data_IF_436082417055
#
_entry.id   IF_436082417055
#
_cell.length_a   1.000
_cell.length_b   1.000
_cell.length_c   1.000
_cell.angle_alpha   90.00
_cell.angle_beta   90.00
_cell.angle_gamma   90.00
#
_symmetry.space_group_name_H-M   'P 1'
#
loop_
_entity.id
_entity.type
_entity.pdbx_description
1 polymer ?
#
# COMPACT_ATOMS: atom_id res chain seq x y z
N UNK A 1 28.32 -4.91 -10.17
CA UNK A 1 27.54 -5.71 -9.82
C UNK A 1 27.20 -7.17 -10.23
N UNK A 2 27.31 -7.82 -9.82
CA UNK A 2 27.06 -9.29 -10.95
C UNK A 2 24.93 -9.42 -11.02
N UNK A 3 24.89 -10.49 -11.45
CA UNK A 3 23.37 -10.56 -11.58
C UNK A 3 23.31 -11.47 -9.91
N UNK A 4 23.93 -12.25 -9.41
CA UNK A 4 24.11 -13.06 -7.96
C UNK A 4 23.74 -12.15 -7.05
N UNK A 5 24.79 -10.78 -6.79
CA UNK A 5 24.84 -10.00 -6.18
C UNK A 5 23.87 -9.19 -6.17
N UNK A 6 23.00 -9.05 -6.85
CA UNK A 6 21.86 -8.05 -7.15
C UNK A 6 20.58 -8.91 -6.00
N UNK A 7 20.86 -10.18 -6.70
CA UNK A 7 19.99 -11.06 -5.92
C UNK A 7 19.92 -11.23 -4.12
N UNK A 8 21.05 -11.55 -3.81
CA UNK A 8 21.32 -11.49 -2.56
C UNK A 8 21.00 -10.15 -1.81
N UNK A 9 21.75 -9.14 -2.65
CA UNK A 9 20.91 -7.62 -2.04
C UNK A 9 19.66 -7.38 -2.40
N UNK A 10 18.59 -8.27 -2.73
CA UNK A 10 17.49 -8.16 -2.68
C UNK A 10 16.68 -9.12 -1.74
N UNK A 11 17.20 -10.02 -1.75
CA UNK A 11 17.15 -10.98 -0.11
C UNK A 11 17.36 -10.40 0.87
N UNK A 12 18.32 -9.92 1.08
CA UNK A 12 18.69 -9.46 2.29
C UNK A 12 17.46 -7.79 2.75
N UNK A 13 17.21 -7.08 2.01
CA UNK A 13 16.11 -6.11 1.59
C UNK A 13 14.79 -6.46 1.79
N UNK A 14 14.34 -7.81 1.57
CA UNK A 14 13.20 -8.47 1.93
C UNK A 14 12.55 -7.54 2.74
N UNK A 15 12.85 -7.69 3.86
CA UNK A 15 11.81 -6.94 5.47
C UNK A 15 12.21 -5.75 5.52
N UNK A 16 13.13 -4.97 5.46
CA UNK A 16 14.00 -3.52 5.51
C UNK A 16 13.42 -2.87 4.37
N UNK A 17 13.65 -2.72 3.07
CA UNK A 17 13.63 -1.94 2.20
C UNK A 17 12.89 -2.14 1.09
N UNK A 18 12.06 -1.81 0.26
CA UNK A 18 11.17 -1.75 -0.51
C UNK A 18 11.82 -0.76 -1.77
N UNK A 19 12.70 0.35 -1.32
CA UNK A 19 13.31 0.93 -1.83
C UNK A 19 14.73 0.29 -2.70
N UNK A 20 15.43 -0.83 -1.97
CA UNK A 20 16.96 -1.21 -2.54
C UNK A 20 16.33 -2.34 -3.30
N UNK A 21 14.93 -3.29 -3.07
CA UNK A 21 14.50 -4.42 -4.06
C UNK A 21 14.32 -3.84 -5.14
N UNK A 22 13.28 -2.91 -5.34
CA UNK A 22 12.89 -2.26 -6.71
C UNK A 22 14.62 -1.40 -7.94
N UNK A 23 15.35 -0.80 -6.86
CA UNK A 23 16.93 -0.67 -7.47
C UNK A 23 17.32 -1.98 -7.79
N UNK A 24 17.69 -3.10 -7.19
CA UNK A 24 18.17 -4.10 -7.74
C UNK A 24 16.88 -4.94 -8.74
N UNK A 25 16.01 -4.94 -8.80
CA UNK A 25 15.04 -5.21 -9.83
C UNK A 25 15.36 -4.64 -11.03
N UNK A 26 15.39 -3.32 -11.22
CA UNK A 26 15.37 -2.14 -11.83
C UNK A 26 16.70 -1.89 -12.78
N UNK A 27 18.12 -2.33 -11.96
CA UNK A 27 19.11 -3.19 -12.11
C UNK A 27 19.27 -4.35 -12.86
N UNK A 28 18.43 -5.24 -12.98
CA UNK A 28 18.47 -6.96 -13.00
C UNK A 28 17.57 -6.70 -14.56
N UNK A 29 16.81 -6.41 -14.51
CA UNK A 29 15.96 -6.21 -15.65
C UNK A 29 16.82 -5.40 -16.78
N UNK A 30 17.21 -4.45 -16.39
CA UNK A 30 18.23 -3.75 -17.72
C UNK A 30 19.62 -4.47 -18.14
N UNK A 31 20.03 -5.10 -17.48
CA UNK A 31 21.67 -5.96 -17.49
C UNK A 31 21.58 -7.10 -17.93
N UNK A 32 20.93 -8.21 -17.22
CA UNK A 32 20.34 -9.50 -17.18
C UNK A 32 19.17 -10.61 -17.37
N UNK A 33 18.02 -9.86 -17.82
CA UNK A 33 16.59 -10.40 -17.72
C UNK A 33 16.28 -11.28 -19.43
N UNK A 34 16.91 -10.92 -20.07
CA UNK A 34 17.31 -11.25 -21.33
C UNK A 34 16.61 -11.97 -21.87
N UNK A 35 15.05 -12.00 -21.87
CA UNK A 35 13.28 -12.29 -22.42
C UNK A 35 13.37 -13.01 -20.76
N UNK A 36 13.65 -12.76 -19.87
CA UNK A 36 13.29 -13.40 -18.23
C UNK A 36 12.62 -11.64 -17.86
N UNK A 37 11.22 -11.91 -16.89
CA UNK A 37 10.67 -11.11 -16.26
C UNK A 37 10.59 -10.72 -15.01
N UNK A 38 10.03 -9.71 -14.18
CA UNK A 38 9.62 -9.58 -12.98
C UNK A 38 9.37 -10.76 -12.16
N UNK A 39 8.85 -12.01 -12.86
CA UNK A 39 8.44 -13.53 -11.99
C UNK A 39 9.37 -14.35 -11.99
N UNK A 40 10.52 -13.91 -13.09
CA UNK A 40 11.36 -14.89 -13.16
C UNK A 40 12.43 -13.94 -11.71
N UNK A 41 12.88 -13.13 -11.45
CA UNK A 41 13.70 -12.21 -10.56
C UNK A 41 12.57 -12.75 -8.80
N UNK A 42 11.38 -12.49 -9.24
CA UNK A 42 11.00 -13.03 -8.09
C UNK A 42 10.91 -13.82 -7.51
N UNK A 43 10.83 -15.14 -8.61
CA UNK A 43 11.47 -16.46 -7.75
C UNK A 43 12.48 -16.63 -7.43
N UNK A 44 13.61 -15.56 -7.61
CA UNK A 44 14.88 -16.24 -7.21
C UNK A 44 15.24 -15.24 -6.00
N UNK A 45 14.10 -13.53 -5.84
CA UNK A 45 14.21 -13.41 -4.79
C UNK A 45 13.52 -14.16 -3.38
N UNK A 46 12.03 -14.40 -4.22
CA UNK A 46 11.71 -15.33 -3.23
C UNK A 46 10.06 -14.38 -3.03
N UNK A 47 10.02 -13.61 -4.33
CA UNK A 47 8.39 -12.01 -3.79
C UNK A 47 7.61 -12.54 -5.17
N UNK A 48 6.42 -12.63 -5.38
CA UNK A 48 5.97 -12.54 -6.74
C UNK A 48 6.31 -12.11 -7.73
N UNK A 49 6.27 -11.83 -9.38
CA UNK A 49 6.60 -11.47 -9.72
C UNK A 49 5.75 -9.53 -9.98
N UNK A 50 4.54 -9.42 -9.33
CA UNK A 50 3.62 -8.40 -9.15
C UNK A 50 4.63 -7.29 -8.12
N UNK A 51 4.62 -8.40 -6.68
CA UNK A 51 5.50 -7.38 -6.04
C UNK A 51 6.64 -6.42 -6.30
N UNK A 52 7.53 -7.57 -6.98
CA UNK A 52 9.17 -7.06 -8.08
C UNK A 52 8.83 -6.05 -8.98
N UNK A 53 7.70 -6.21 -9.92
CA UNK A 53 7.09 -4.85 -11.06
C UNK A 53 6.73 -4.00 -10.21
N UNK A 54 6.03 -3.66 -9.02
CA UNK A 54 5.33 -2.80 -8.24
C UNK A 54 6.63 -1.74 -7.57
N UNK A 55 7.34 -2.60 -6.92
CA UNK A 55 8.67 -2.19 -6.58
C UNK A 55 9.82 -1.10 -7.05
N UNK A 56 9.91 -2.08 -8.50
CA UNK A 56 10.39 -1.76 -9.85
C UNK A 56 10.08 -0.45 -10.27
N UNK A 57 8.91 -0.21 -10.55
CA UNK A 57 8.35 0.94 -10.98
C UNK A 57 8.29 1.93 -10.19
N UNK A 58 8.25 2.02 -9.20
CA UNK A 58 8.14 2.80 -8.06
C UNK A 58 9.44 3.30 -7.86
N UNK A 59 10.90 2.28 -7.90
CA UNK A 59 12.39 2.90 -8.59
C UNK A 59 12.23 3.49 -9.24
N UNK A 60 11.92 3.50 -10.66
CA UNK A 60 11.97 3.63 -12.23
C UNK A 60 11.82 5.37 -12.11
N UNK A 61 10.62 5.46 -11.59
CA UNK A 61 9.58 6.71 -11.40
C UNK A 61 10.24 7.95 -10.93
N UNK A 62 10.58 7.49 -9.47
CA UNK A 62 10.76 8.42 -7.88
C UNK A 62 12.09 8.30 -7.29
N UNK A 63 13.00 7.23 -8.04
CA UNK A 63 14.45 6.97 -7.25
C UNK A 63 15.39 7.01 -7.19
N UNK A 64 15.55 8.80 -8.57
CA UNK A 64 15.98 10.07 -7.99
C UNK A 64 15.56 10.69 -7.51
N UNK A 65 14.47 11.29 -7.12
CA UNK A 65 13.70 12.84 -6.19
C UNK A 65 13.49 11.82 -4.81
N UNK A 66 12.74 10.57 -4.46
CA UNK A 66 13.26 10.18 -3.18
C UNK A 66 14.05 10.36 -2.09
N UNK A 67 15.37 10.87 -2.30
CA UNK A 67 15.62 11.58 -1.37
C UNK A 67 15.41 13.29 -0.76
N UNK A 68 14.87 13.92 -2.01
CA UNK A 68 14.36 15.28 -1.57
C UNK A 68 13.03 15.10 -0.38
N UNK A 69 12.53 13.92 -0.36
CA UNK A 69 11.74 13.81 0.64
C UNK A 69 11.63 12.54 1.68
N UNK A 70 12.91 13.09 2.78
CA UNK A 70 13.41 11.95 4.10
C UNK A 70 12.13 11.93 4.62
N UNK A 71 11.01 12.18 5.10
CA UNK A 71 10.26 11.47 5.32
C UNK A 71 8.64 10.82 5.14
N UNK A 72 9.18 10.88 3.94
CA UNK A 72 8.17 9.83 3.06
C UNK A 72 8.23 8.44 2.79
N UNK A 73 7.24 7.34 3.43
CA UNK A 73 8.02 6.40 2.84
C UNK A 73 7.18 5.64 1.30
N UNK A 74 7.86 4.61 1.21
CA UNK A 74 7.39 3.79 -0.05
C UNK A 74 6.35 3.81 -0.72
N UNK A 75 5.55 3.51 0.42
CA UNK A 75 4.08 3.25 -0.07
C UNK A 75 3.27 4.54 -0.61
N UNK A 76 3.69 6.09 0.04
CA UNK A 76 3.13 7.50 -0.58
C UNK A 76 3.62 7.24 -1.94
N UNK A 77 4.81 7.11 -2.41
CA UNK A 77 4.98 6.26 -3.98
C UNK A 77 4.40 5.33 -4.67
N UNK A 78 3.89 4.52 -4.00
CA UNK A 78 3.16 3.51 -4.46
C UNK A 78 1.64 4.39 -5.00
N UNK A 79 1.10 4.45 -4.28
CA UNK A 79 -0.14 5.55 -4.29
C UNK A 79 0.19 6.50 -5.48
N UNK A 80 0.99 7.44 -5.22
CA UNK A 80 1.26 8.44 -6.71
C UNK A 80 1.92 7.63 -7.41
N UNK A 81 1.97 7.26 -7.93
CA UNK A 81 2.65 6.04 -9.12
C UNK A 81 1.60 6.59 -10.72
N UNK A 82 0.51 6.40 -10.49
CA UNK A 82 -0.53 6.96 -11.52
C UNK A 82 -1.41 8.26 -11.31
N UNK A 83 -0.83 9.53 -10.94
CA UNK A 83 -1.28 10.23 -10.41
C UNK A 83 -0.76 11.82 -11.46
N UNK A 84 -1.53 12.25 -12.10
CA UNK A 84 -0.74 13.04 -12.94
C UNK A 84 -0.22 14.28 -12.22
N UNK A 85 -0.68 14.28 -10.83
CA UNK A 85 0.02 15.61 -9.81
C UNK A 85 0.33 15.01 -8.89
N UNK A 86 1.54 14.00 -9.18
CA UNK A 86 2.06 13.17 -7.69
C UNK A 86 3.17 14.15 -7.72
N UNK A 87 4.29 15.10 -7.90
CA UNK A 87 5.05 16.06 -7.48
C UNK A 87 4.32 16.95 -6.28
N UNK A 88 3.63 17.54 -7.00
CA UNK A 88 2.56 18.41 -5.73
C UNK A 88 1.91 18.16 -4.62
N UNK A 89 1.51 16.40 -4.65
CA UNK A 89 1.10 15.79 -3.32
C UNK A 89 2.06 15.43 -2.93
N UNK A 90 3.56 14.49 -3.13
CA UNK A 90 4.46 14.21 -2.67
C UNK A 90 5.17 15.60 -1.70
N UNK A 91 4.90 16.45 -2.58
CA UNK A 91 5.64 17.75 -2.06
C UNK A 91 4.82 18.55 -0.55
N UNK A 92 3.18 18.01 -0.65
CA UNK A 92 2.58 18.64 0.53
C UNK A 92 2.47 17.78 1.57
N UNK A 93 2.56 16.44 0.98
CA UNK A 93 2.83 15.53 2.16
C UNK A 93 4.27 15.32 2.88
N UNK A 94 5.26 16.08 2.34
CA UNK A 94 6.10 15.72 2.89
C UNK A 94 6.32 17.15 4.23
N UNK A 95 5.99 18.20 3.52
CA UNK A 95 5.73 19.23 4.50
C UNK A 95 4.53 19.13 5.63
N UNK A 96 3.85 18.35 5.63
CA UNK A 96 2.54 18.13 6.18
C UNK A 96 2.98 16.72 7.15
N UNK A 97 4.18 16.16 6.72
CA UNK A 97 4.04 14.46 7.42
C UNK A 97 2.79 14.00 6.72
N UNK A 98 2.59 14.21 6.06
CA UNK A 98 0.92 13.25 6.06
C UNK A 98 1.29 12.07 5.67
N UNK A 99 -0.02 11.23 6.22
CA UNK A 99 0.21 9.74 5.96
C UNK A 99 -0.81 9.20 4.44
N UNK A 100 -0.37 7.87 4.55
CA UNK A 100 -1.02 7.65 2.94
C UNK A 100 -2.29 8.16 2.66
N UNK A 101 -3.56 7.66 3.93
CA UNK A 101 -4.65 8.28 4.02
C UNK A 101 -4.93 9.70 3.99
N UNK A 102 -4.23 10.78 4.50
CA UNK A 102 -4.38 11.95 4.31
C UNK A 102 -3.72 12.67 3.05
N UNK A 103 -3.22 11.88 2.12
CA UNK A 103 -2.44 12.22 0.84
C UNK A 103 -3.42 12.28 0.11
N UNK A 104 -3.88 10.75 0.11
CA UNK A 104 -5.45 10.20 -0.76
C UNK A 104 -6.62 11.41 -0.63
N UNK A 105 -6.87 11.52 0.59
CA UNK A 105 -8.24 12.90 1.41
C UNK A 105 -7.77 14.06 0.49
N UNK A 106 -6.50 14.88 0.58
CA UNK A 106 -5.86 16.06 0.46
C UNK A 106 -6.09 15.97 -1.12
N UNK A 107 -5.54 15.16 -2.28
CA UNK A 107 -5.80 14.99 -3.37
C UNK A 107 -7.10 14.96 -3.87
N UNK A 108 -8.04 14.05 -3.05
CA UNK A 108 -9.50 14.39 -3.72
C UNK A 108 -10.20 15.36 -3.08
N UNK A 109 -9.53 16.47 -2.03
CA UNK A 109 -10.36 17.92 -2.04
C UNK A 109 -9.74 18.76 -2.80
N UNK A 110 -8.58 18.50 -3.43
CA UNK A 110 -8.10 19.83 -4.00
C UNK A 110 -8.76 19.55 -5.64
N UNK A 111 -8.86 18.47 -6.03
CA UNK A 111 -9.47 17.99 -7.48
C UNK A 111 -10.96 17.95 -7.44
N UNK A 112 -11.70 18.33 -6.34
CA UNK A 112 -12.88 18.60 -6.02
C UNK A 112 -13.81 17.13 -5.71
N UNK A 113 -12.95 16.08 -5.43
CA UNK A 113 -14.38 15.28 -5.56
C UNK A 113 -14.68 14.79 -4.10
N UNK A 114 -15.75 13.94 -4.23
CA UNK A 114 -16.90 13.67 -3.03
C UNK A 114 -16.32 13.06 -2.03
N UNK A 115 -15.38 13.95 -0.84
CA UNK A 115 -15.06 13.36 0.37
C UNK A 115 -15.85 12.30 1.10
N UNK A 116 -16.72 12.40 1.05
CA UNK A 116 -18.07 11.23 2.04
C UNK A 116 -17.71 9.34 0.81
N UNK A 117 -17.12 9.73 0.21
CA UNK A 117 -16.86 8.39 -0.84
C UNK A 117 -15.65 7.59 -0.04
N UNK A 118 -15.62 7.04 0.61
CA UNK A 118 -14.52 5.98 1.08
C UNK A 118 -14.12 5.30 0.35
N UNK A 119 -13.23 5.40 -0.37
CA UNK A 119 -12.65 4.56 -0.93
C UNK A 119 -12.65 3.09 -0.29
N UNK A 120 -12.51 1.90 -0.92
CA UNK A 120 -12.72 0.29 -0.63
C UNK A 120 -11.44 0.33 -0.05
N UNK A 121 -11.24 0.01 1.03
CA UNK A 121 -10.11 -0.84 1.79
C UNK A 121 -9.31 -1.46 0.64
N UNK A 122 -8.48 -0.43 -0.02
CA UNK A 122 -7.53 -1.23 -0.60
C UNK A 122 -6.42 -2.39 0.52
N UNK A 123 -6.47 -2.69 1.00
CA UNK A 123 -5.63 -3.35 1.53
C UNK A 123 -4.39 -3.61 0.33
N UNK A 124 -3.42 -2.41 0.68
CA UNK A 124 -1.93 -2.29 0.00
C UNK A 124 -1.28 -3.52 0.89
N UNK A 125 -0.34 -3.87 -0.20
CA UNK A 125 0.82 -5.20 0.50
C UNK A 125 1.40 -4.62 2.08
N UNK A 126 0.14 -4.49 3.32
CA UNK A 126 0.79 -4.36 4.14
C UNK A 126 2.37 -5.44 4.70
N UNK A 127 2.53 -6.16 4.08
CA UNK A 127 3.96 -6.92 4.26
C UNK A 127 4.83 -6.31 4.07
N UNK A 128 4.99 -5.01 4.03
CA UNK A 128 6.06 -4.26 3.98
C UNK A 128 7.13 -3.71 5.28
N UNK A 129 6.24 -3.40 6.74
CA UNK A 129 6.98 -3.33 7.76
C UNK A 129 6.51 -4.04 9.22
N UNK A 130 5.64 -5.49 9.08
CA UNK A 130 5.36 -6.07 9.87
C UNK A 130 5.98 -7.65 9.63
N UNK A 131 6.96 -8.13 10.66
CA UNK A 131 7.18 -9.42 10.87
C UNK A 131 6.64 -10.28 10.70
N UNK A 132 6.58 -11.20 9.74
CA UNK A 132 5.99 -12.10 9.79
C UNK A 132 6.39 -13.25 10.88
N UNK A 133 5.47 -12.92 12.47
CA UNK A 133 5.45 -13.84 13.56
C UNK A 133 4.14 -15.62 12.23
N UNK A 134 5.51 -16.41 12.48
CA UNK A 134 4.38 -17.69 11.82
C UNK A 134 3.85 -18.02 12.32
N UNK A 135 2.49 -18.08 12.46
CA UNK A 135 1.51 -19.07 12.58
C UNK A 135 1.33 -20.52 12.75
N UNK A 136 2.88 -20.90 12.67
CA UNK A 136 2.91 -22.42 12.92
C UNK A 136 3.24 -22.77 14.14
N UNK A 137 2.22 -23.78 14.94
CA UNK A 137 2.26 -24.04 16.12
C UNK A 137 3.71 -24.41 16.69
N UNK A 138 4.59 -23.74 16.77
CA UNK A 138 5.71 -23.97 18.12
C UNK A 138 5.30 -25.32 18.72
N UNK A 139 5.26 -26.26 18.64
CA UNK A 139 4.99 -27.11 19.89
C UNK A 139 6.47 -27.21 21.14
N UNK A 140 5.46 -25.96 22.20
CA UNK A 140 6.45 -26.26 23.68
C UNK A 140 6.68 -27.76 23.81
N UNK A 141 7.94 -28.01 23.63
CA UNK A 141 8.49 -29.53 24.19
C UNK A 141 8.41 -28.53 25.73
N UNK A 142 8.39 -29.64 26.75
CA UNK A 142 8.15 -30.20 27.94
C UNK A 142 10.02 -29.59 28.44
N UNK A 143 10.00 -29.07 29.32
CA UNK A 143 11.20 -28.94 30.35
C UNK A 143 11.72 -30.17 30.62
N UNK A 144 10.84 -31.21 30.80
CA UNK A 144 11.55 -32.45 31.64
C UNK A 144 11.55 -33.47 30.02
N UNK A 145 12.25 -33.33 28.90
CA UNK A 145 12.90 -33.94 28.07
C UNK A 145 14.14 -33.43 27.25
N UNK A 146 14.85 -32.83 28.43
CA UNK A 146 16.12 -32.17 28.39
C UNK A 146 17.15 -32.52 29.93
N UNK A 147 17.10 -33.84 29.87
CA UNK A 147 18.47 -34.35 30.42
C UNK A 147 17.93 -35.78 31.08
N UNK A 148 17.90 -37.18 30.07
CA UNK A 148 19.57 -38.05 30.96
C UNK A 148 19.41 -38.89 29.82
N UNK A 149 20.63 -38.56 29.10
CA UNK A 149 21.12 -39.84 28.51
C UNK A 149 22.49 -39.79 29.67
N UNK A 150 22.35 -41.31 29.56
CA UNK A 150 23.23 -42.33 31.06
C UNK A 150 24.78 -41.60 31.18
N UNK A 151 25.26 -41.20 32.43
CA UNK A 151 26.67 -41.56 32.99
C UNK A 151 27.02 -40.60 34.09
N UNK A 152 27.26 -41.25 34.75
CA UNK A 152 28.09 -41.06 36.05
C UNK A 152 28.49 -39.78 37.00
N UNK A 153 28.09 -39.91 38.62
CA UNK A 153 28.64 -39.20 39.27
C UNK A 153 27.95 -38.82 40.64
N UNK A 154 27.75 -39.86 41.81
CA UNK A 154 27.40 -39.47 42.93
C UNK A 154 27.14 -38.24 43.78
N UNK A 155 26.69 -38.37 44.53
CA UNK A 155 25.88 -37.95 45.92
C UNK A 155 25.96 -36.34 46.01
N UNK A 156 25.05 -35.79 46.66
CA UNK A 156 24.99 -35.18 47.80
C UNK A 156 24.00 -34.49 48.47
N UNK A 157 23.26 -34.15 49.27
CA UNK A 157 22.47 -33.66 50.46
C UNK A 157 21.55 -32.05 50.34
N UNK A 158 20.22 -32.11 51.22
CA UNK A 158 20.12 -31.19 51.59
C UNK A 158 18.27 -30.75 51.28
N UNK A 159 17.21 -31.19 51.82
CA UNK A 159 16.59 -31.01 52.92
C UNK A 159 15.84 -29.38 52.73
N UNK A 160 14.58 -29.47 52.94
CA UNK A 160 14.04 -28.23 53.70
C UNK A 160 13.36 -27.24 52.76
N UNK A 161 12.73 -26.17 52.76
CA UNK A 161 11.16 -26.31 53.47
C UNK A 161 10.14 -25.82 52.61
N UNK A 162 8.87 -25.87 52.65
CA UNK A 162 8.28 -25.01 53.15
C UNK A 162 7.53 -23.63 52.37
N UNK A 163 6.32 -23.29 51.80
CA UNK A 163 4.87 -23.06 52.07
C UNK A 163 4.75 -22.23 51.00
N UNK A 164 3.08 -22.32 50.17
CA UNK A 164 2.10 -22.07 51.02
C UNK A 164 1.13 -22.82 49.92
N UNK A 165 0.06 -23.70 50.53
CA UNK A 165 -1.18 -23.94 49.78
C UNK A 165 -1.95 -22.76 48.96
N UNK A 166 -3.30 -22.70 48.64
CA UNK A 166 -3.76 -23.60 48.05
C UNK A 166 -4.82 -23.14 47.57
N UNK A 167 -5.92 -23.74 46.43
CA UNK A 167 -6.87 -24.37 46.54
C UNK A 167 -8.08 -23.35 46.43
N UNK A 168 -9.44 -22.97 45.18
CA UNK A 168 -10.33 -23.61 45.25
C UNK A 168 -11.98 -22.85 45.83
N UNK A 169 -12.50 -22.45 45.20
CA UNK A 169 -14.02 -22.62 45.40
C UNK A 169 -15.03 -21.79 44.36
N UNK A 170 -15.70 -22.78 43.87
CA UNK A 170 -16.94 -22.55 42.52
C UNK A 170 -17.84 -22.19 43.54
N UNK A 171 -18.53 -21.52 42.57
CA UNK A 171 -19.97 -21.00 43.17
C UNK A 171 -20.76 -20.59 42.45
N UNK A 172 -22.02 -20.66 41.94
CA UNK A 172 -23.47 -20.41 41.08
C UNK A 172 -24.24 -20.03 41.83
N UNK A 173 -24.79 -18.61 41.52
CA UNK A 173 -26.46 -18.46 41.91
C UNK A 173 -26.83 -17.36 40.81
N UNK A 174 -28.20 -17.37 40.65
CA UNK A 174 -28.75 -17.04 39.83
C UNK A 174 -29.71 -15.71 40.16
N UNK A 175 -29.95 -14.65 39.46
CA UNK A 175 -31.21 -13.71 39.17
C UNK A 175 -30.99 -12.13 40.55
N UNK A 176 -31.35 -11.27 39.62
CA UNK A 176 -31.35 -10.72 38.65
C UNK A 176 -31.57 -9.01 38.85
N UNK A 177 -32.07 -8.46 37.50
CA UNK A 177 -32.36 -7.26 37.38
C UNK A 177 -31.59 -6.15 37.74
N UNK A 178 -31.23 -5.13 36.84
CA UNK A 178 -31.48 -4.12 35.67
C UNK A 178 -30.47 -3.19 34.85
N UNK A 179 -30.72 -3.02 33.80
CA UNK A 179 -30.09 -1.84 33.18
C UNK A 179 -28.65 -1.99 32.64
N UNK A 180 -28.24 -1.84 31.44
CA UNK A 180 -27.63 -1.33 30.49
C UNK A 180 -26.69 -2.02 29.33
N UNK A 181 -26.87 -2.56 28.03
CA UNK A 181 -26.59 -3.05 27.49
C UNK A 181 -24.97 -2.95 27.52
N UNK A 182 -23.46 -3.86 27.58
CA UNK A 182 -22.75 -3.96 26.41
C UNK A 182 -22.37 -5.40 26.37
N UNK A 183 -22.17 -6.27 25.49
CA UNK A 183 -21.69 -7.53 25.07
C UNK A 183 -21.44 -7.26 23.75
N UNK A 184 -20.05 -7.35 23.43
CA UNK A 184 -19.50 -7.35 22.26
C UNK A 184 -19.71 -8.84 20.73
N UNK A 185 -20.38 -9.51 21.42
CA UNK A 185 -20.62 -10.42 20.87
C UNK A 185 -22.08 -10.71 21.04
N UNK A 186 -22.79 -10.96 19.69
CA UNK A 186 -24.12 -11.18 19.18
C UNK A 186 -24.26 -12.82 19.46
N UNK A 187 -24.86 -13.33 19.95
CA UNK A 187 -25.25 -14.54 19.89
C UNK A 187 -26.22 -14.56 18.62
N UNK A 188 -25.73 -14.97 17.08
CA UNK A 188 -26.61 -15.29 16.43
C UNK A 188 -25.58 -15.48 14.91
N UNK A 189 -24.40 -15.87 15.32
CA UNK A 189 -23.42 -16.38 14.30
C UNK A 189 -23.33 -17.74 13.45
N UNK A 190 -24.78 -18.08 13.94
CA UNK A 190 -24.64 -19.78 13.12
C UNK A 190 -26.11 -19.41 12.14
N UNK A 191 -25.76 -18.77 11.03
CA UNK A 191 -27.23 -19.47 9.86
C UNK A 191 -26.18 -19.86 8.72
N UNK A 192 -26.25 -20.94 7.60
CA UNK A 192 -25.69 -22.14 7.21
C UNK A 192 -25.87 -21.24 6.19
N UNK A 193 -24.84 -20.88 5.09
CA UNK A 193 -24.20 -20.12 3.66
C UNK A 193 -25.86 -20.78 2.50
N UNK A 194 -25.76 -19.70 1.84
CA UNK A 194 -27.01 -20.09 0.69
C UNK A 194 -26.24 -21.10 -0.26
N UNK A 195 -26.17 -21.82 -0.60
CA UNK A 195 -25.39 -22.61 -2.15
C UNK A 195 -26.40 -21.87 -3.27
N UNK A 196 -25.17 -22.00 -3.93
CA UNK A 196 -24.76 -21.56 -5.38
C UNK A 196 -25.91 -21.69 -6.74
N UNK A 197 -26.30 -20.23 -7.42
CA UNK A 197 -26.30 -20.44 -8.92
C UNK A 197 -26.16 -19.11 -9.54
N UNK A 198 -25.50 -19.46 -10.41
CA UNK A 198 -25.74 -18.56 -11.58
C UNK A 198 -24.10 -17.18 -11.10
N UNK A 199 -23.05 -18.06 -11.87
CA UNK A 199 -21.79 -16.82 -12.75
C UNK A 199 -22.84 -15.54 -13.83
N UNK A 200 -22.59 -15.04 -13.72
CA UNK A 200 -22.91 -13.67 -14.37
C UNK A 200 -21.89 -12.82 -13.46
N UNK A 201 -20.88 -12.31 -14.71
CA UNK A 201 -19.86 -11.48 -14.49
C UNK A 201 -20.55 -9.61 -13.83
N UNK A 202 -20.44 -9.25 -12.58
CA UNK A 202 -20.71 -8.12 -12.25
C UNK A 202 -20.03 -7.03 -12.91
N UNK A 203 -20.30 -6.92 -14.01
CA UNK A 203 -19.38 -5.87 -14.58
C UNK A 203 -19.37 -4.63 -13.87
N UNK A 204 -19.13 -4.17 -13.27
CA UNK A 204 -18.67 -3.10 -12.08
C UNK A 204 -19.25 -1.93 -12.72
N UNK A 205 -19.82 -1.44 -12.95
CA UNK A 205 -20.88 0.18 -13.28
C UNK A 205 -19.83 0.92 -13.20
N UNK A 206 -19.10 1.34 -14.35
CA UNK A 206 -18.40 2.63 -14.47
C UNK A 206 -19.18 3.50 -13.72
N UNK A 207 -18.81 4.00 -12.08
CA UNK A 207 -19.86 5.24 -11.76
C UNK A 207 -19.92 6.69 -12.82
N UNK A 208 -21.22 6.87 -13.33
CA UNK A 208 -21.79 7.89 -13.96
C UNK A 208 -21.12 9.29 -13.25
N UNK A 209 -20.20 9.56 -13.83
CA UNK A 209 -19.44 11.46 -13.55
C UNK A 209 -21.26 12.14 -13.62
N UNK A 210 -21.42 12.85 -12.66
CA UNK A 210 -22.34 13.72 -12.45
C UNK A 210 -22.25 14.97 -13.38
N UNK A 211 -23.04 15.31 -13.58
CA UNK A 211 -22.21 17.00 -14.55
C UNK A 211 -21.77 17.74 -13.98
N UNK A 212 -22.07 17.91 -12.87
CA UNK A 212 -21.48 18.58 -11.74
C UNK A 212 -19.66 17.74 -11.43
N UNK A 213 -19.52 16.78 -11.52
CA UNK A 213 -18.32 16.43 -11.10
C UNK A 213 -17.43 16.58 -12.56
N UNK A 214 -17.73 16.51 -13.83
CA UNK A 214 -17.50 16.71 -14.86
C UNK A 214 -16.96 18.37 -15.06
N UNK A 215 -17.69 19.00 -14.70
CA UNK A 215 -17.72 20.71 -14.53
C UNK A 215 -16.03 20.56 -13.63
N UNK A 216 -16.50 20.40 -12.22
CA UNK A 216 -15.75 20.53 -11.44
C UNK A 216 -13.86 19.97 -11.91
N UNK A 217 -14.04 18.70 -12.19
CA UNK A 217 -12.79 18.13 -13.00
C UNK A 217 -12.32 19.80 -14.19
N UNK A 218 -13.22 19.59 -15.14
CA UNK A 218 -12.66 20.50 -16.27
C UNK A 218 -12.06 21.93 -15.77
N UNK A 219 -12.57 22.59 -14.52
CA UNK A 219 -12.14 23.53 -13.95
C UNK A 219 -11.08 23.58 -13.96
N UNK A 220 -10.60 22.64 -12.72
CA UNK A 220 -9.42 22.21 -12.48
C UNK A 220 -8.56 21.62 -13.42
N UNK A 221 -8.77 21.12 -14.23
CA UNK A 221 -7.62 20.71 -15.36
C UNK A 221 -6.86 22.23 -16.10
N UNK A 222 -8.66 22.91 -16.31
CA UNK A 222 -7.94 24.22 -17.20
C UNK A 222 -7.05 25.12 -16.49
N UNK A 223 -7.43 25.26 -14.71
CA UNK A 223 -6.69 26.14 -14.12
C UNK A 223 -5.36 25.75 -13.77
N UNK A 224 -5.25 24.21 -14.18
CA UNK A 224 -3.62 23.64 -13.59
C UNK A 224 -3.18 24.12 -15.50
N UNK A 225 -3.99 23.73 -16.04
CA UNK A 225 -3.45 24.33 -17.68
C UNK A 225 -2.78 25.40 -17.64
N UNK A 226 -3.32 26.19 -17.25
CA UNK A 226 -3.34 27.89 -17.05
C UNK A 226 -2.05 27.84 -16.10
N UNK A 227 -1.81 27.57 -14.92
CA UNK A 227 -0.45 27.67 -14.29
C UNK A 227 1.00 26.89 -15.37
N UNK A 228 0.57 26.01 -16.01
CA UNK A 228 1.47 25.53 -16.45
C UNK A 228 2.40 26.22 -17.63
N UNK A 229 1.56 27.49 -18.46
CA UNK A 229 1.52 28.67 -19.03
C UNK A 229 2.30 29.96 -18.73
N UNK A 230 3.77 28.77 -18.06
CA UNK A 230 4.93 30.03 -17.74
C UNK A 230 5.01 31.05 -18.45
N UNK A 231 5.60 32.30 -18.26
CA UNK A 231 6.29 33.06 -19.21
C UNK A 231 7.45 32.30 -20.38
N UNK A 232 7.87 31.61 -19.66
CA UNK A 232 8.91 30.66 -20.09
C UNK A 232 8.59 29.84 -21.40
N UNK A 233 7.21 28.90 -21.05
CA UNK A 233 6.35 28.36 -22.29
C UNK A 233 6.24 29.25 -23.19
N UNK A 234 5.35 30.23 -22.49
CA UNK A 234 4.69 31.05 -23.75
C UNK A 234 6.10 31.93 -24.44
N UNK A 235 7.56 32.21 -23.98
CA UNK A 235 8.79 32.47 -25.04
C UNK A 235 9.26 31.68 -25.89
N UNK A 236 8.88 30.01 -25.50
CA UNK A 236 9.26 29.35 -26.41
C UNK A 236 8.14 28.99 -27.15
N UNK A 237 7.18 29.15 -26.84
CA UNK A 237 5.73 28.29 -28.13
C UNK A 237 5.79 28.53 -29.56
N UNK A 238 6.54 29.78 -30.21
CA UNK A 238 6.88 30.09 -31.30
C UNK A 238 8.34 29.34 -31.90
N UNK A 239 9.06 28.47 -31.02
CA UNK A 239 9.87 27.47 -31.43
C UNK A 239 9.40 26.34 -31.51
N UNK A 240 8.03 25.85 -30.69
CA UNK A 240 7.54 24.47 -31.16
C UNK A 240 7.17 23.84 -32.58
N UNK A 241 7.61 22.80 -32.73
CA UNK A 241 6.97 22.18 -33.97
C UNK A 241 5.48 22.64 -34.34
N UNK A 242 5.55 23.08 -36.04
CA UNK A 242 3.91 23.22 -35.99
C UNK A 242 2.62 22.37 -36.08
N UNK A 243 2.82 21.48 -35.80
CA UNK A 243 2.09 20.04 -35.72
C UNK A 243 1.71 20.16 -34.31
N UNK A 244 2.53 20.57 -33.26
CA UNK A 244 1.89 20.90 -31.88
C UNK A 244 1.05 22.18 -31.76
N UNK A 245 2.00 23.03 -32.27
CA UNK A 245 1.06 24.41 -31.94
C UNK A 245 -0.14 24.35 -32.40
N UNK A 246 -0.75 24.05 -34.00
CA UNK A 246 -1.85 23.93 -34.27
C UNK A 246 -2.88 22.88 -33.50
N UNK A 247 -2.46 21.97 -32.94
CA UNK A 247 -3.08 21.22 -32.30
C UNK A 247 -3.47 21.84 -30.38
N UNK A 248 -2.60 22.41 -29.82
CA UNK A 248 -2.53 22.70 -28.99
C UNK A 248 -4.16 24.32 -29.25
N UNK A 249 -3.27 24.93 -30.34
CA UNK A 249 -5.01 26.41 -30.48
C UNK A 249 -6.19 25.26 -30.57
N UNK A 250 -6.02 24.44 -31.53
CA UNK A 250 -7.15 24.00 -32.06
C UNK A 250 -8.42 23.13 -30.95
N UNK A 251 -7.25 22.70 -29.97
CA UNK A 251 -8.00 21.99 -28.67
C UNK A 251 -8.27 23.16 -27.51
N UNK A 252 -7.98 24.49 -27.49
CA UNK A 252 -8.37 25.90 -26.48
C UNK A 252 -9.54 25.90 -27.85
N UNK A 253 -9.62 26.40 -29.10
CA UNK A 253 -10.72 26.65 -29.75
C UNK A 253 -12.10 26.11 -29.63
N UNK A 254 -11.59 24.85 -29.69
CA UNK A 254 -12.73 23.85 -29.16
C UNK A 254 -13.24 23.52 -27.87
N UNK A 255 -12.74 23.60 -26.93
CA UNK A 255 -12.92 23.85 -25.52
C UNK A 255 -13.68 25.67 -25.49
N UNK A 256 -13.38 26.84 -25.77
CA UNK A 256 -13.76 27.59 -25.93
C UNK A 256 -15.43 27.70 -26.82
N UNK A 257 -15.50 26.77 -27.74
CA UNK A 257 -16.68 26.56 -28.79
C UNK A 257 -17.17 25.91 -27.89
N UNK A 258 -17.39 25.10 -27.13
CA UNK A 258 -17.97 24.34 -26.29
C UNK A 258 -18.76 25.11 -25.26
N UNK A 259 -17.41 26.00 -24.50
CA UNK A 259 -17.81 26.74 -23.63
C UNK A 259 -18.96 28.04 -23.48
N UNK A 260 -19.05 28.57 -25.10
CA UNK A 260 -20.01 29.50 -25.41
C UNK A 260 -21.03 28.83 -25.60
N UNK A 261 -21.50 27.65 -26.00
CA UNK A 261 -22.96 26.96 -26.19
C UNK A 261 -23.50 26.74 -24.90
N UNK A 262 -23.01 26.59 -23.86
CA UNK A 262 -22.93 26.79 -22.50
C UNK A 262 -23.60 27.96 -21.64
N UNK A 263 -23.37 29.23 -22.50
CA UNK A 263 -23.88 30.28 -22.07
C UNK A 263 -25.32 30.46 -22.59
#
# INVERSE_FOLDING_TARGET
MTEEQLIDRAREAMSESSWVIGECASQWTKKYSKGRTDADFGAMVGLSGDQIYQRRRVWETFGDVREQYAKLKWSHYYIALTWDDAPECLQWAEENEATVAELKAWRRAINGEDLSISEPFEEYPVDSEVAFVSDEPISVKDPSEYGQGEGDGFESGGRESSDASATVGAHARDMGTSGGDYSPFRSGAASPAPQSSGAEAAVVAKPEITPEQAIKRICAAVERSYKMLSPEVQSAFPELSPKLKKRFIKAVSDLNSVAAKLQ
#
